data_IF_794129243579
#
_entry.id   IF_794129243579
#
_cell.length_a   1.000
_cell.length_b   1.000
_cell.length_c   1.000
_cell.angle_alpha   90.00
_cell.angle_beta   90.00
_cell.angle_gamma   90.00
#
_symmetry.space_group_name_H-M   'P 1'
#
loop_
_entity.id
_entity.type
_entity.pdbx_description
1 polymer ?
#
# COMPACT_ATOMS: atom_id res chain seq x y z
N UNK A 1 -7.31 -23.84 20.81
CA UNK A 1 -5.85 -22.85 21.44
C UNK A 1 -6.24 -21.38 20.37
N UNK A 2 -7.11 -20.77 20.65
CA UNK A 2 -7.49 -19.48 19.64
C UNK A 2 -6.32 -18.50 19.34
N UNK A 3 -5.25 -18.67 18.08
CA UNK A 3 -4.35 -17.33 18.34
C UNK A 3 -5.33 -15.91 18.19
N UNK A 4 -4.46 -15.91 19.60
CA UNK A 4 -4.57 -14.13 19.73
C UNK A 4 -4.68 -13.20 18.63
N UNK A 5 -5.42 -12.60 17.92
CA UNK A 5 -5.58 -11.41 16.88
C UNK A 5 -5.01 -10.55 17.74
N UNK A 6 -3.22 -10.47 17.12
CA UNK A 6 -2.58 -9.38 17.83
C UNK A 6 -3.43 -8.11 17.64
N UNK A 7 -3.94 -7.22 18.57
CA UNK A 7 -4.69 -6.33 18.49
C UNK A 7 -3.79 -4.91 17.80
N UNK A 8 -3.19 -5.34 16.86
CA UNK A 8 -2.71 -4.13 15.38
C UNK A 8 -4.10 -3.92 14.92
N UNK A 9 -4.40 -2.86 14.46
CA UNK A 9 -5.49 -2.56 13.56
C UNK A 9 -5.10 -3.01 12.22
N UNK A 10 -6.22 -3.55 11.38
CA UNK A 10 -5.26 -4.01 10.02
C UNK A 10 -5.06 -2.87 9.30
N UNK A 11 -3.60 -3.12 9.04
CA UNK A 11 -2.61 -2.60 8.55
C UNK A 11 -3.15 -2.20 7.22
N UNK A 12 -2.85 -1.38 6.08
CA UNK A 12 -2.61 -1.35 4.57
C UNK A 12 -1.23 -0.88 3.97
N UNK A 13 -0.85 -1.78 3.06
CA UNK A 13 0.51 -1.53 2.74
C UNK A 13 -0.14 -1.25 1.08
N UNK A 14 1.12 -0.06 1.26
CA UNK A 14 1.49 0.85 0.00
C UNK A 14 2.59 0.25 -0.13
N UNK A 15 2.74 -0.62 -1.81
CA UNK A 15 3.99 -1.43 -1.71
C UNK A 15 4.27 -0.96 -3.01
N UNK A 16 5.86 -0.84 -3.86
CA UNK A 16 6.35 -0.78 -5.13
C UNK A 16 7.29 -0.90 -5.00
N UNK A 17 7.56 -1.76 -6.51
CA UNK A 17 9.04 -1.89 -7.27
C UNK A 17 9.29 -1.44 -7.95
N UNK A 18 10.42 -0.77 -8.09
CA UNK A 18 11.43 -0.22 -8.43
C UNK A 18 12.24 -0.84 -9.30
N UNK A 19 12.44 -2.04 -9.01
CA UNK A 19 13.26 -2.94 -9.19
C UNK A 19 13.68 -3.35 -10.77
N UNK A 20 12.01 -4.23 -10.84
CA UNK A 20 11.95 -4.48 -12.46
C UNK A 20 10.93 -3.31 -13.23
N UNK A 21 10.45 -2.18 -12.50
CA UNK A 21 9.87 -1.17 -13.24
C UNK A 21 10.78 0.01 -12.84
N UNK A 22 10.80 0.73 -13.68
CA UNK A 22 10.85 2.22 -13.66
C UNK A 22 10.36 3.18 -12.96
N UNK A 23 10.63 3.70 -12.04
CA UNK A 23 10.20 4.45 -10.87
C UNK A 23 10.69 5.58 -11.21
N UNK A 24 9.69 6.72 -11.45
CA UNK A 24 10.01 8.39 -11.57
C UNK A 24 10.24 8.70 -10.33
N UNK A 25 11.37 9.91 -10.03
CA UNK A 25 12.04 10.51 -8.90
C UNK A 25 10.43 10.93 -8.25
N UNK A 26 9.54 11.33 -8.79
CA UNK A 26 8.08 11.85 -7.90
C UNK A 26 7.73 10.82 -7.48
N UNK A 27 7.58 9.11 -8.02
CA UNK A 27 6.77 8.03 -7.78
C UNK A 27 6.89 7.96 -6.61
N UNK A 28 7.78 7.36 -5.68
CA UNK A 28 7.96 7.49 -4.44
C UNK A 28 7.49 8.42 -3.49
N UNK A 29 8.20 9.92 -4.01
CA UNK A 29 7.43 11.21 -3.10
C UNK A 29 5.87 11.18 -3.44
N UNK A 30 5.67 11.00 -4.30
CA UNK A 30 3.31 10.58 -4.46
C UNK A 30 2.71 9.64 -3.36
N UNK A 31 3.64 8.98 -3.60
CA UNK A 31 3.35 7.57 -2.64
C UNK A 31 3.87 7.70 -1.06
N UNK A 32 4.76 8.83 -1.00
CA UNK A 32 4.73 9.04 0.61
C UNK A 32 4.00 9.93 1.04
N UNK A 33 3.50 11.19 0.13
CA UNK A 33 2.46 12.26 0.45
C UNK A 33 1.05 11.60 0.34
N UNK A 34 0.72 10.71 0.03
CA UNK A 34 -0.53 9.98 0.18
C UNK A 34 -0.44 9.44 1.24
N UNK A 35 0.25 8.48 2.02
CA UNK A 35 0.47 7.18 2.84
C UNK A 35 0.87 8.47 4.13
N UNK A 36 1.44 9.59 4.07
CA UNK A 36 1.72 10.93 5.32
C UNK A 36 0.20 11.28 5.82
N UNK A 37 -0.75 11.44 5.03
CA UNK A 37 -2.14 11.64 4.71
C UNK A 37 -3.00 10.82 5.81
N UNK A 38 -2.56 9.63 6.16
CA UNK A 38 -3.19 8.22 6.60
C UNK A 38 -2.27 8.08 8.12
N UNK A 39 -3.33 7.16 8.99
CA UNK A 39 -2.85 6.66 10.16
C UNK A 39 -1.57 6.03 10.37
N UNK A 40 -0.80 6.29 11.38
CA UNK A 40 0.41 5.10 11.14
C UNK A 40 0.00 3.55 11.16
N UNK A 41 -1.03 3.16 10.60
CA UNK A 41 -1.56 1.44 10.36
C UNK A 41 -1.55 1.35 8.53
N UNK A 42 -0.99 2.54 8.04
CA UNK A 42 -0.72 2.75 6.63
C UNK A 42 0.72 2.75 6.57
N UNK A 43 1.29 1.46 5.82
CA UNK A 43 2.66 1.78 5.82
C UNK A 43 2.92 1.87 4.03
N UNK A 44 4.43 2.24 3.67
CA UNK A 44 4.79 2.84 2.65
C UNK A 44 6.24 1.72 2.29
N UNK A 45 6.46 0.55 1.40
CA UNK A 45 7.35 -0.32 1.67
C UNK A 45 7.64 -0.36 -0.04
N UNK A 46 8.92 -0.17 -0.23
CA UNK A 46 9.61 -1.21 -1.13
C UNK A 46 9.58 -2.71 -1.34
N UNK A 47 9.17 -3.26 -2.21
CA UNK A 47 8.90 -4.83 -2.30
C UNK A 47 8.85 -5.37 -3.65
N UNK A 48 10.87 -5.89 -4.02
CA UNK A 48 11.09 -5.87 -5.05
C UNK A 48 11.41 -7.91 -5.89
N UNK A 49 10.61 -7.83 -6.47
CA UNK A 49 10.55 -9.38 -7.20
C UNK A 49 8.68 -9.60 -7.63
N UNK A 50 8.14 -8.45 -6.98
CA UNK A 50 6.62 -8.43 -7.56
C UNK A 50 6.38 -8.55 -9.09
N UNK A 51 5.34 -9.00 -9.81
CA UNK A 51 5.07 -8.68 -10.93
C UNK A 51 3.94 -7.44 -11.15
N UNK A 52 4.28 -6.26 -10.23
CA UNK A 52 3.41 -5.27 -10.66
C UNK A 52 4.18 -3.92 -9.66
N UNK A 53 4.00 -3.10 -10.67
CA UNK A 53 4.67 -1.87 -10.15
C UNK A 53 4.23 -1.28 -8.74
N UNK A 54 3.24 -1.05 -8.48
CA UNK A 54 1.90 -0.98 -6.77
C UNK A 54 1.54 -2.06 -6.75
N UNK A 55 1.72 -2.33 -5.23
CA UNK A 55 0.52 -3.39 -4.93
C UNK A 55 0.15 -2.75 -3.63
N UNK A 56 -1.60 -2.86 -3.47
CA UNK A 56 -2.05 -2.30 -2.47
C UNK A 56 -2.12 -3.49 -1.80
N UNK A 57 -1.97 -3.78 0.12
CA UNK A 57 -2.03 -4.74 0.23
C UNK A 57 -3.04 -4.88 1.96
N UNK A 58 -4.32 -5.42 1.85
CA UNK A 58 -4.92 -4.93 3.42
C UNK A 58 -5.06 -6.64 3.63
N UNK A 59 -6.10 -7.06 4.59
CA UNK A 59 -6.53 -8.22 4.99
C UNK A 59 -7.01 -8.68 4.17
N UNK A 60 -7.10 -9.90 3.42
CA UNK A 60 -8.30 -10.14 2.74
C UNK A 60 -8.26 -9.43 1.07
N UNK A 61 -7.78 -8.59 1.08
CA UNK A 61 -6.98 -8.01 -0.30
C UNK A 61 -6.43 -7.21 -0.82
N UNK A 62 -6.34 -7.81 -2.08
CA UNK A 62 -4.71 -7.56 -3.40
C UNK A 62 -5.21 -6.67 -4.16
N UNK A 63 -4.87 -5.36 -4.34
CA UNK A 63 -4.95 -5.06 -5.24
C UNK A 63 -3.53 -4.44 -6.05
N UNK A 64 -3.54 -4.17 -7.39
CA UNK A 64 -2.40 -3.86 -8.20
C UNK A 64 -2.50 -3.02 -9.47
N UNK A 65 -1.50 -1.81 -8.93
CA UNK A 65 -1.35 -0.66 -10.26
C UNK A 65 -0.19 -0.67 -10.91
N UNK A 66 -0.20 -0.40 -12.03
CA UNK A 66 0.46 0.26 -13.32
C UNK A 66 1.57 1.06 -13.20
N UNK A 67 1.19 2.62 -12.66
CA UNK A 67 0.99 3.82 -12.00
C UNK A 67 0.44 4.80 -10.92
N UNK A 68 0.76 5.74 -10.39
CA UNK A 68 0.37 6.07 -9.30
C UNK A 68 -1.11 6.45 -9.88
N UNK A 69 -1.93 5.61 -9.44
CA UNK A 69 -3.72 6.58 -9.25
C UNK A 69 -3.70 7.04 -8.30
N UNK A 70 -3.52 7.92 -7.85
CA UNK A 70 -3.84 8.78 -6.66
C UNK A 70 -5.21 8.19 -5.87
N UNK A 71 -6.62 8.49 -6.79
CA UNK A 71 -7.80 8.31 -6.41
C UNK A 71 -8.01 6.72 -5.78
N UNK A 72 -7.48 5.92 -6.59
CA UNK A 72 -7.34 4.40 -6.27
C UNK A 72 -6.85 4.11 -5.34
N UNK A 73 -5.73 4.52 -4.79
CA UNK A 73 -4.95 4.26 -3.91
C UNK A 73 -5.74 4.79 -2.51
N UNK A 74 -6.35 6.18 -2.44
CA UNK A 74 -7.00 6.38 -1.45
C UNK A 74 -8.37 5.84 -1.07
N UNK A 75 -8.97 5.06 -2.48
CA UNK A 75 -10.35 4.42 -2.09
C UNK A 75 -9.95 2.83 -1.45
N UNK A 76 -8.70 2.76 -1.85
CA UNK A 76 -8.60 0.94 -1.25
C UNK A 76 -8.28 1.58 0.48
N UNK A 77 -7.34 2.73 0.64
CA UNK A 77 -6.54 2.92 2.00
C UNK A 77 -8.05 3.14 2.89
N UNK A 78 -9.75 3.78 2.39
CA UNK A 78 -10.11 4.43 3.01
C UNK A 78 -11.35 3.26 3.10
N UNK A 79 -11.06 2.30 2.34
CA UNK A 79 -12.41 0.97 2.17
C UNK A 79 -11.89 0.53 3.45
N UNK A 80 -10.29 0.42 3.22
CA UNK A 80 -9.56 -1.15 4.35
C UNK A 80 -9.78 -0.48 5.65
N UNK A 81 -9.07 0.87 6.41
CA UNK A 81 -9.28 1.29 7.45
C UNK A 81 -10.71 1.41 8.14
N UNK A 82 -11.69 1.10 7.41
CA UNK A 82 -13.17 1.49 7.99
C UNK A 82 -13.52 0.26 8.08
N UNK A 83 -13.00 -1.60 8.20
CA UNK A 83 -13.18 -2.03 8.38
C UNK A 83 -13.31 -2.82 9.82
#
# INVERSE_FOLDING_TARGET
MEHIGDGNPPGVLVQYNCQDYTCGPDLIQQLTNIVSSYPPSVFLAPYPGMSAKIALAAPGELETLDEVEVDAINTFIRSNLRS
#
